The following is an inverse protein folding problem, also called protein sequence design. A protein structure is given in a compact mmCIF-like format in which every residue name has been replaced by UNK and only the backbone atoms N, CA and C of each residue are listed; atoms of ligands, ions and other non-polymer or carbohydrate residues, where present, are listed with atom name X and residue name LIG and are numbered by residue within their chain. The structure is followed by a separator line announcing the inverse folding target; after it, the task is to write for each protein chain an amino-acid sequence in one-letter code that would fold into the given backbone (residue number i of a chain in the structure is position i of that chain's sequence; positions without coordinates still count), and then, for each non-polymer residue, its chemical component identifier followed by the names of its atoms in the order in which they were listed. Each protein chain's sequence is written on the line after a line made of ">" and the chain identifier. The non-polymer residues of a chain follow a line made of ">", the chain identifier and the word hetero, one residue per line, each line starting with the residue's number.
data_IF_134227355006
#
_entry.id   IF_134227355006
#
_cell.length_a   1.000
_cell.length_b   1.000
_cell.length_c   1.000
_cell.angle_alpha   90.00
_cell.angle_beta   90.00
_cell.angle_gamma   90.00
#
_symmetry.space_group_name_H-M   'P 1'
#
loop_
_entity.id
_entity.type
_entity.pdbx_description
1 polymer ?
#
# COMPACT_ATOMS: atom_id res chain seq x y z
N UNK A 1 -1.13 23.61 5.55
CA UNK A 1 -0.10 21.98 5.61
C UNK A 1 0.78 22.15 4.15
N UNK A 2 2.02 21.96 3.81
CA UNK A 2 2.73 22.52 2.41
C UNK A 2 2.83 21.09 2.16
N UNK A 3 2.56 20.89 0.73
CA UNK A 3 2.39 19.86 -0.37
C UNK A 3 2.64 18.54 -0.01
N UNK A 4 4.34 18.73 0.77
CA UNK A 4 4.74 17.91 1.19
C UNK A 4 4.49 16.92 2.19
N UNK A 5 3.83 17.70 3.13
CA UNK A 5 3.18 17.34 3.97
C UNK A 5 2.22 16.02 3.98
N UNK A 6 1.36 16.90 3.36
CA UNK A 6 0.01 16.24 2.45
C UNK A 6 0.68 14.92 1.56
N UNK A 7 1.57 14.90 1.02
CA UNK A 7 2.00 13.22 0.55
C UNK A 7 2.62 12.80 1.63
N UNK A 8 3.07 13.06 2.11
CA UNK A 8 3.94 12.12 3.14
C UNK A 8 2.56 11.31 3.84
N UNK A 9 1.78 12.18 4.62
CA UNK A 9 0.33 11.59 5.13
C UNK A 9 -0.32 10.76 4.40
N UNK A 10 -0.57 10.54 2.92
CA UNK A 10 -1.33 9.55 2.08
C UNK A 10 -0.52 8.71 2.14
N UNK A 11 0.85 8.74 1.81
CA UNK A 11 2.14 7.57 1.61
C UNK A 11 2.29 6.77 3.06
N UNK A 12 2.30 7.55 3.60
CA UNK A 12 2.26 6.81 5.01
C UNK A 12 0.26 5.80 5.31
N UNK A 13 -0.47 6.58 5.09
CA UNK A 13 -1.74 5.70 5.11
C UNK A 13 -1.74 4.83 3.61
N UNK A 14 -1.37 4.84 3.11
CA UNK A 14 -0.92 3.32 1.87
C UNK A 14 -0.13 2.68 2.42
N UNK A 15 1.03 3.06 2.90
CA UNK A 15 1.98 1.91 3.74
C UNK A 15 1.13 0.77 4.90
N UNK A 16 0.39 2.05 5.54
CA UNK A 16 -0.38 0.76 6.72
C UNK A 16 -1.66 0.22 6.40
N UNK A 17 -2.24 0.61 5.17
CA UNK A 17 -3.13 -0.24 4.33
C UNK A 17 -2.35 -1.30 3.74
N UNK A 18 -1.84 -1.39 3.02
CA UNK A 18 -0.65 -1.95 3.08
C UNK A 18 0.01 -3.45 3.81
N UNK A 19 0.68 -3.12 5.04
CA UNK A 19 0.67 -3.77 6.23
C UNK A 19 -0.61 -4.16 6.42
N UNK A 20 -1.72 -3.69 6.65
CA UNK A 20 -2.72 -4.09 7.41
C UNK A 20 -3.48 -5.54 6.30
N UNK A 21 -3.15 -4.99 5.15
CA UNK A 21 -4.23 -6.07 4.20
C UNK A 21 -2.98 -7.17 4.14
N UNK A 22 -1.59 -6.97 4.17
CA UNK A 22 -0.68 -8.36 4.92
C UNK A 22 -1.15 -9.33 6.29
N UNK A 23 -1.46 -8.18 7.04
CA UNK A 23 -1.12 -8.93 8.11
C UNK A 23 -2.71 -9.48 8.42
N UNK A 24 -3.62 -9.01 7.83
CA UNK A 24 -5.41 -9.36 7.44
C UNK A 24 -5.00 -11.11 6.99
N UNK A 25 -4.60 -11.13 5.44
CA UNK A 25 -4.17 -11.99 5.00
C UNK A 25 -3.40 -12.82 5.65
N UNK A 26 -2.56 -12.74 6.42
CA UNK A 26 -1.93 -13.98 6.78
C UNK A 26 -1.92 -14.48 8.23
N UNK A 27 -2.71 -13.52 8.69
CA UNK A 27 -3.07 -14.13 10.47
C UNK A 27 -4.33 -13.92 10.97
N UNK A 28 -4.98 -13.42 10.15
CA UNK A 28 -6.31 -12.82 10.74
C UNK A 28 -7.56 -13.88 10.13
N UNK A 29 -7.49 -14.08 8.52
CA UNK A 29 -8.07 -14.33 7.86
C UNK A 29 -8.09 -15.85 8.18
N UNK A 30 -7.10 -16.35 8.01
CA UNK A 30 -7.00 -18.25 7.93
C UNK A 30 -7.65 -18.63 9.80
N UNK A 31 -7.05 -17.24 10.35
CA UNK A 31 -7.80 -17.92 11.81
C UNK A 31 -9.81 -17.64 11.87
N UNK A 32 -10.10 -16.57 11.32
CA UNK A 32 -11.26 -17.01 10.90
C UNK A 32 -11.83 -17.83 10.11
N UNK A 33 -11.34 -18.77 9.22
CA UNK A 33 -11.55 -19.55 8.13
C UNK A 33 -11.61 -20.69 8.93
N UNK A 34 -10.22 -21.00 9.99
CA UNK A 34 -10.77 -22.51 10.92
C UNK A 34 -11.97 -22.13 12.26
N UNK A 35 -11.95 -20.91 12.70
CA UNK A 35 -12.46 -20.85 13.63
C UNK A 35 -14.31 -20.68 13.59
N UNK A 36 -14.45 -20.14 12.29
CA UNK A 36 -15.99 -19.67 11.84
C UNK A 36 -16.72 -20.74 10.38
N UNK A 37 -15.07 -21.79 10.18
CA UNK A 37 -15.77 -22.27 8.51
C UNK A 37 -16.40 -21.27 7.60
N UNK A 38 -15.55 -19.81 7.50
CA UNK A 38 -15.02 -19.09 6.25
C UNK A 38 -14.79 -19.60 5.28
N UNK A 39 -15.48 -19.25 3.85
CA UNK A 39 -14.63 -20.07 2.58
C UNK A 39 -13.22 -19.68 2.58
N UNK A 40 -12.68 -20.47 2.06
CA UNK A 40 -10.86 -19.86 1.55
C UNK A 40 -11.33 -18.85 0.42
N UNK A 41 -10.81 -17.75 0.82
CA UNK A 41 -10.53 -16.58 -0.34
C UNK A 41 -9.48 -17.27 -1.46
N UNK A 42 -10.28 -16.86 -2.82
CA UNK A 42 -9.56 -17.12 -3.93
C UNK A 42 -8.21 -16.40 -4.19
N UNK A 43 -7.09 -16.92 -5.03
CA UNK A 43 -6.16 -16.02 -5.20
C UNK A 43 -6.91 -14.75 -6.01
N UNK A 44 -7.91 -14.88 -7.03
CA UNK A 44 -8.64 -13.79 -7.51
C UNK A 44 -9.44 -12.95 -7.04
N UNK A 45 -9.51 -13.18 -5.15
CA UNK A 45 -10.39 -12.44 -4.88
C UNK A 45 -9.27 -11.49 -3.91
N UNK A 46 -8.07 -11.77 -3.69
CA UNK A 46 -7.21 -10.96 -3.10
C UNK A 46 -6.77 -10.08 -4.12
N UNK A 47 -5.96 -8.52 -3.36
CA UNK A 47 -5.56 -7.83 -3.69
C UNK A 47 -4.21 -8.42 -4.50
N UNK A 48 -4.12 -8.21 -6.06
CA UNK A 48 -2.92 -9.01 -6.64
C UNK A 48 -1.38 -8.33 -5.74
N UNK A 49 -0.35 -8.59 -5.69
CA UNK A 49 0.48 -8.27 -5.08
C UNK A 49 1.11 -7.43 -5.82
N UNK A 50 0.76 -7.32 -7.02
CA UNK A 50 1.19 -6.55 -7.97
C UNK A 50 0.30 -5.21 -7.80
N UNK A 51 -1.02 -5.10 -7.59
CA UNK A 51 -1.32 -3.75 -7.35
C UNK A 51 -0.37 -2.87 -6.04
N UNK A 52 -0.36 -3.54 -5.00
CA UNK A 52 0.29 -3.66 -3.63
C UNK A 52 1.97 -2.40 -4.24
N UNK A 53 2.53 -3.39 -5.39
CA UNK A 53 4.09 -3.09 -5.72
C UNK A 53 3.25 -1.80 -6.52
N UNK A 54 2.53 -1.26 -7.64
CA UNK A 54 2.22 -0.25 -8.48
C UNK A 54 1.85 0.84 -7.57
N UNK A 55 1.18 0.67 -6.37
CA UNK A 55 0.53 1.68 -5.35
C UNK A 55 1.98 1.88 -4.64
N UNK A 56 3.13 1.48 -4.34
CA UNK A 56 4.39 1.72 -3.57
C UNK A 56 5.32 1.95 -4.83
N UNK A 57 5.55 1.37 -5.76
CA UNK A 57 6.10 2.17 -6.73
C UNK A 57 5.08 3.26 -7.48
N UNK A 58 4.19 3.87 -6.83
CA UNK A 58 3.53 5.22 -7.34
C UNK A 58 4.07 6.25 -6.13
N UNK A 59 4.08 6.13 -4.96
CA UNK A 59 4.09 6.80 -3.39
C UNK A 59 6.07 6.76 -3.50
N UNK A 60 6.97 5.49 -4.52
CA UNK A 60 8.31 5.98 -4.35
C UNK A 60 8.68 6.70 -5.51
N UNK A 61 7.68 7.32 -6.73
CA UNK A 61 8.18 7.97 -7.65
C UNK A 61 7.99 9.72 -7.33
N UNK A 62 6.87 9.71 -6.37
CA UNK A 62 6.15 10.51 -5.69
C UNK A 62 6.90 11.16 -4.63
N UNK A 63 8.30 10.70 -3.94
CA UNK A 63 8.67 11.04 -2.88
C UNK A 63 10.20 11.39 -3.36
N UNK A 64 10.64 10.47 -4.24
CA UNK A 64 11.92 9.87 -4.60
C UNK A 64 12.39 10.69 -6.01
N UNK A 65 11.92 10.64 -6.90
CA UNK A 65 11.76 11.10 -8.27
C UNK A 65 11.51 12.59 -8.43
N UNK A 66 10.06 12.71 -8.17
CA UNK A 66 9.21 14.00 -8.03
C UNK A 66 10.03 15.32 -7.35
N UNK A 67 10.20 15.29 -6.43
CA UNK A 67 11.23 16.37 -5.85
C UNK A 67 12.61 16.83 -6.52
N UNK A 68 12.91 15.79 -6.87
CA UNK A 68 14.53 15.07 -7.64
C UNK A 68 14.50 16.03 -9.05
N UNK A 69 13.30 15.98 -9.49
CA UNK A 69 13.19 16.39 -10.94
C UNK A 69 12.43 18.09 -11.08
N UNK A 70 11.68 18.33 -9.73
CA UNK A 70 11.82 19.48 -9.75
C UNK A 70 12.88 20.55 -9.32
N UNK A 71 14.05 19.86 -8.60
CA UNK A 71 15.18 20.47 -8.30
C UNK A 71 16.28 20.50 -9.47
N UNK A 72 15.90 19.44 -10.51
CA UNK A 72 16.90 19.31 -11.34
C UNK A 72 16.30 20.58 -12.50
N UNK A 73 14.79 20.32 -12.49
CA UNK A 73 14.30 21.44 -13.78
C UNK A 73 13.95 22.75 -13.27
N UNK A 74 14.96 23.24 -12.19
CA UNK A 74 14.92 24.56 -11.67
C UNK A 74 14.04 25.59 -11.08
N UNK A 75 13.11 24.81 -10.26
CA UNK A 75 11.79 25.74 -9.61
C UNK A 75 12.76 25.24 -8.13
#
# INVERSE_FOLDING_TARGET
>A
MPVVDYALLWIFAIAIATAADQAWMRWIRPWLERRYGWAPLSEDERIPAIAWAGGGGACFILLFVVPYVGVAAGY
#
